data_IF_935579629481
#
_entry.id   IF_935579629481
#
_cell.length_a   1.000
_cell.length_b   1.000
_cell.length_c   1.000
_cell.angle_alpha   90.00
_cell.angle_beta   90.00
_cell.angle_gamma   90.00
#
_symmetry.space_group_name_H-M   'P 1'
#
loop_
_entity.id
_entity.type
_entity.pdbx_description
1 polymer ?
#
# COMPACT_ATOMS: atom_id res chain seq x y z
N UNK A 1 7.25 16.71 0.45
CA UNK A 1 6.26 18.06 0.50
C UNK A 1 5.00 17.72 0.21
N UNK A 2 5.21 17.32 -1.54
CA UNK A 2 3.70 16.75 -2.14
C UNK A 2 2.77 15.46 -1.35
N UNK A 3 3.50 14.55 -0.91
CA UNK A 3 3.02 13.41 -0.18
C UNK A 3 2.08 13.38 0.83
N UNK A 4 3.42 14.71 1.80
CA UNK A 4 2.14 15.19 2.60
C UNK A 4 1.16 16.24 2.70
N UNK A 5 1.67 17.03 1.70
CA UNK A 5 0.33 17.51 1.23
C UNK A 5 -0.81 17.15 0.76
N UNK A 6 -1.16 15.94 0.69
CA UNK A 6 -1.90 14.86 -0.08
C UNK A 6 -2.21 15.49 -1.63
N UNK A 7 -1.11 16.06 -2.47
CA UNK A 7 -0.90 16.19 -3.83
C UNK A 7 -0.51 15.31 -4.30
N UNK A 8 -1.58 13.86 -4.76
CA UNK A 8 -0.73 12.59 -5.26
C UNK A 8 -0.38 12.79 -6.85
N UNK A 9 -1.60 13.76 -7.68
CA UNK A 9 -0.90 13.64 -8.64
C UNK A 9 0.21 14.37 -8.93
N UNK A 10 0.46 15.25 -8.42
CA UNK A 10 2.28 16.24 -8.73
C UNK A 10 3.16 15.04 -8.02
N UNK A 11 2.73 14.02 -6.78
CA UNK A 11 4.02 12.64 -6.51
C UNK A 11 3.86 11.84 -7.62
N UNK A 12 2.76 11.75 -8.52
CA UNK A 12 3.08 10.37 -9.35
C UNK A 12 3.59 11.48 -10.61
N UNK A 13 3.82 12.67 -10.93
CA UNK A 13 4.04 13.23 -12.17
C UNK A 13 5.72 13.58 -11.71
N UNK A 14 5.82 13.91 -10.38
CA UNK A 14 7.36 13.91 -10.00
C UNK A 14 7.89 13.14 -9.88
N UNK A 15 7.15 12.03 -9.92
CA UNK A 15 8.37 10.24 -9.47
C UNK A 15 8.07 9.67 -10.79
N UNK A 16 7.25 10.09 -11.86
CA UNK A 16 7.83 9.37 -12.74
C UNK A 16 8.56 9.81 -13.55
N UNK A 17 9.12 11.51 -13.23
CA UNK A 17 10.01 12.37 -14.16
C UNK A 17 11.47 11.85 -13.21
N UNK A 18 10.92 11.73 -12.16
CA UNK A 18 12.18 11.33 -11.32
C UNK A 18 13.02 9.93 -11.66
N UNK A 19 12.00 9.14 -11.78
CA UNK A 19 12.36 7.58 -12.11
C UNK A 19 12.93 7.90 -13.75
N UNK A 20 12.48 8.82 -15.16
CA UNK A 20 13.37 8.64 -16.26
C UNK A 20 14.75 9.26 -15.95
N UNK A 21 14.59 10.09 -15.43
CA UNK A 21 15.89 10.81 -14.97
C UNK A 21 16.82 10.07 -13.85
N UNK A 22 16.39 9.30 -13.03
CA UNK A 22 17.34 8.62 -12.66
C UNK A 22 17.58 7.21 -13.09
N UNK A 23 16.77 7.11 -14.15
CA UNK A 23 17.28 5.85 -15.20
C UNK A 23 18.67 6.35 -16.23
N UNK A 24 18.52 7.63 -16.52
CA UNK A 24 19.15 7.88 -17.70
C UNK A 24 20.77 8.12 -16.88
N UNK A 25 20.58 8.90 -16.17
CA UNK A 25 22.14 9.17 -15.25
C UNK A 25 22.34 8.54 -14.34
N UNK A 26 21.77 6.85 -14.05
CA UNK A 26 22.55 6.12 -13.27
C UNK A 26 22.60 6.46 -11.66
N UNK A 27 21.33 7.68 -11.39
CA UNK A 27 21.14 7.63 -9.84
C UNK A 27 20.38 6.64 -9.30
N UNK A 28 20.85 5.51 -8.81
CA UNK A 28 20.68 4.24 -8.10
C UNK A 28 19.70 4.31 -6.69
N UNK A 29 19.97 5.81 -5.52
CA UNK A 29 18.98 5.79 -4.90
C UNK A 29 17.68 6.47 -5.24
N UNK A 30 17.78 7.30 -6.19
CA UNK A 30 16.61 8.00 -6.68
C UNK A 30 15.78 7.49 -7.27
N UNK A 31 15.99 6.36 -8.04
CA UNK A 31 15.55 5.19 -8.74
C UNK A 31 14.42 4.48 -8.09
N UNK A 32 15.14 3.96 -6.78
CA UNK A 32 13.96 3.07 -5.54
C UNK A 32 13.21 4.18 -4.88
N UNK A 33 13.31 5.55 -4.75
CA UNK A 33 12.76 6.71 -4.31
C UNK A 33 11.48 6.96 -5.29
N UNK A 34 11.48 7.09 -6.16
CA UNK A 34 10.61 7.02 -7.75
C UNK A 34 9.49 5.84 -7.28
N UNK A 35 10.43 4.69 -7.37
CA UNK A 35 9.34 3.93 -7.29
C UNK A 35 8.68 3.27 -6.09
N UNK A 36 9.01 4.15 -4.84
CA UNK A 36 8.07 3.87 -3.93
C UNK A 36 7.02 4.57 -3.87
N UNK A 37 7.23 6.09 -4.26
CA UNK A 37 6.52 7.07 -4.40
C UNK A 37 5.58 6.66 -5.37
N UNK A 38 5.81 6.29 -6.32
CA UNK A 38 4.32 5.92 -7.53
C UNK A 38 4.05 4.42 -6.85
N UNK A 39 4.80 3.72 -6.06
CA UNK A 39 3.64 2.61 -5.55
C UNK A 39 2.35 3.09 -4.21
N UNK A 40 3.13 3.87 -3.50
CA UNK A 40 1.90 4.74 -2.77
C UNK A 40 1.29 5.88 -2.89
N UNK A 41 0.90 6.33 -4.30
CA UNK A 41 0.13 6.64 -4.98
C UNK A 41 -0.73 5.91 -5.90
N UNK A 42 -0.26 4.40 -6.34
CA UNK A 42 -1.16 3.59 -7.13
C UNK A 42 -1.87 2.53 -6.21
N UNK A 43 -1.05 2.51 -4.85
CA UNK A 43 -2.16 2.24 -3.77
C UNK A 43 -2.90 2.84 -2.99
N UNK A 44 -3.01 4.43 -2.95
CA UNK A 44 -4.04 5.13 -2.49
C UNK A 44 -5.36 5.17 -3.71
N UNK A 45 -4.82 5.56 -5.05
CA UNK A 45 -5.71 5.05 -6.21
C UNK A 45 -6.39 4.02 -6.33
N UNK A 46 -6.48 2.66 -5.68
CA UNK A 46 -6.88 1.37 -5.66
C UNK A 46 -6.18 0.57 -7.00
N UNK A 47 -4.83 1.20 -7.31
CA UNK A 47 -4.31 0.36 -8.53
C UNK A 47 -3.25 -0.26 -8.32
N UNK A 48 -3.77 -1.78 -7.36
CA UNK A 48 -3.44 -2.45 -6.59
C UNK A 48 -2.38 -3.50 -7.38
N UNK A 49 -1.99 -4.06 -8.59
CA UNK A 49 -1.52 -4.41 -9.54
C UNK A 49 -0.29 -4.02 -9.60
N UNK A 50 -0.05 -2.22 -10.05
CA UNK A 50 0.81 -1.02 -10.00
C UNK A 50 1.19 -1.00 -8.51
N UNK A 51 0.90 -1.06 -7.92
CA UNK A 51 0.98 -0.78 -6.13
C UNK A 51 2.44 -1.59 -5.80
N UNK A 52 1.74 -3.45 -6.08
CA UNK A 52 2.36 -4.69 -6.06
C UNK A 52 3.63 -4.70 -6.92
N UNK A 53 3.41 -3.81 -8.15
CA UNK A 53 4.69 -4.09 -9.27
C UNK A 53 5.84 -3.08 -8.56
N UNK A 54 5.29 -1.97 -8.49
CA UNK A 54 6.16 -0.71 -7.68
C UNK A 54 7.04 -1.46 -6.67
N UNK A 55 6.47 -1.74 -5.40
CA UNK A 55 7.06 -2.12 -4.31
C UNK A 55 7.66 -3.10 -4.38
N UNK A 56 7.39 -4.15 -5.28
CA UNK A 56 8.17 -5.55 -5.80
C UNK A 56 9.57 -5.04 -5.66
N UNK A 57 9.64 -3.95 -7.05
CA UNK A 57 11.05 -3.45 -7.74
C UNK A 57 11.74 -2.79 -6.43
N UNK A 58 10.84 -2.14 -5.66
CA UNK A 58 11.95 -1.90 -4.61
C UNK A 58 12.71 -2.69 -3.73
N UNK A 59 12.20 -3.48 -2.83
CA UNK A 59 12.40 -4.96 -2.29
C UNK A 59 13.09 -6.15 -3.10
N UNK A 60 12.80 -6.30 -4.30
CA UNK A 60 13.85 -7.20 -5.19
C UNK A 60 15.17 -6.76 -5.46
N UNK A 61 15.45 -5.20 -5.35
CA UNK A 61 16.66 -4.72 -5.32
C UNK A 61 17.27 -3.91 -4.26
N UNK A 62 16.56 -4.74 -2.72
CA UNK A 62 16.79 -3.87 -1.52
C UNK A 62 18.63 -3.83 -1.17
N UNK A 63 19.09 -4.44 -1.68
CA UNK A 63 20.59 -4.50 -1.71
C UNK A 63 21.18 -3.11 -2.39
N UNK A 64 20.56 -1.95 -3.09
CA UNK A 64 21.14 -1.31 -3.62
C UNK A 64 19.63 0.03 -3.47
N UNK A 65 18.72 -0.33 -2.60
CA UNK A 65 17.83 0.85 -2.17
C UNK A 65 18.03 1.24 -0.83
N UNK A 66 17.60 2.34 -0.56
CA UNK A 66 17.53 3.09 0.99
C UNK A 66 16.92 2.03 1.67
N UNK A 67 17.55 2.15 3.40
CA UNK A 67 16.77 0.64 4.30
C UNK A 67 15.39 1.43 4.16
N UNK A 68 14.81 2.83 4.17
CA UNK A 68 13.91 3.17 4.82
C UNK A 68 12.42 3.00 3.75
N UNK A 69 12.89 2.73 2.41
CA UNK A 69 12.29 2.89 1.41
C UNK A 69 12.23 1.04 0.76
N UNK A 70 12.63 0.09 1.45
CA UNK A 70 12.56 -0.83 1.22
C UNK A 70 11.33 -1.47 2.68
N UNK A 71 11.67 -0.72 3.98
CA UNK A 71 10.56 -1.12 4.41
C UNK A 71 9.15 -0.67 5.01
N UNK A 72 8.89 0.56 3.94
CA UNK A 72 7.84 0.69 3.44
C UNK A 72 7.02 0.57 2.57
N UNK A 73 8.49 -0.17 1.29
CA UNK A 73 7.71 -0.77 0.14
C UNK A 73 7.36 -2.02 0.83
N UNK A 74 8.23 -3.19 1.67
CA UNK A 74 7.36 -3.84 2.23
C UNK A 74 6.24 -3.89 3.21
N UNK A 75 5.54 -2.90 3.96
CA UNK A 75 4.62 -2.49 4.69
C UNK A 75 3.41 -1.89 3.51
N UNK A 76 3.71 -1.38 2.02
CA UNK A 76 2.75 -0.92 1.08
C UNK A 76 2.54 -2.53 0.50
N UNK A 77 3.51 -3.23 0.31
CA UNK A 77 3.16 -4.62 -0.73
C UNK A 77 2.12 -5.61 0.76
N UNK A 78 2.30 -5.42 1.45
CA UNK A 78 1.67 -6.21 2.21
C UNK A 78 0.32 -5.41 2.48
N UNK A 79 0.01 -4.27 2.05
CA UNK A 79 -1.17 -3.77 2.37
C UNK A 79 -1.89 -3.64 1.23
N UNK A 80 -1.07 -4.02 -0.01
CA UNK A 80 -1.65 -4.33 -1.21
C UNK A 80 -1.77 -5.55 -1.81
N UNK A 81 -1.35 -6.28 -1.10
CA UNK A 81 -1.79 -7.80 -1.04
C UNK A 81 -3.17 -8.46 -0.11
N UNK A 82 -3.58 -7.62 1.09
CA UNK A 82 -4.52 -7.26 1.92
C UNK A 82 -5.67 -6.84 1.27
N UNK A 83 -5.27 -5.98 0.39
CA UNK A 83 -6.31 -4.99 -0.21
C UNK A 83 -6.56 -6.02 -1.53
N UNK A 84 -6.33 -7.16 -1.97
CA UNK A 84 -6.19 -7.83 -3.06
C UNK A 84 -7.14 -9.13 -2.92
N UNK A 85 -6.98 -9.31 -1.23
CA UNK A 85 -7.90 -10.34 -0.46
C UNK A 85 -7.19 -11.48 -0.22
N UNK A 86 -5.73 -11.16 -0.53
CA UNK A 86 -4.55 -12.18 -0.71
C UNK A 86 -4.01 -12.44 1.00
N UNK A 87 -4.68 -12.23 2.00
CA UNK A 87 -4.16 -11.94 3.14
C UNK A 87 -3.01 -12.58 3.77
N UNK A 88 -2.58 -14.43 3.37
CA UNK A 88 -1.55 -15.33 3.63
C UNK A 88 -0.64 -14.59 2.95
N UNK A 89 -0.51 -14.06 1.79
CA UNK A 89 0.73 -13.54 1.24
C UNK A 89 1.01 -11.96 2.12
N UNK A 90 -0.16 -11.48 2.48
CA UNK A 90 0.23 -10.15 3.44
C UNK A 90 0.92 -10.49 4.64
N UNK A 91 0.53 -11.74 5.55
CA UNK A 91 1.34 -12.20 6.67
C UNK A 91 2.43 -12.66 6.40
N UNK A 92 2.87 -13.09 5.36
CA UNK A 92 4.43 -13.92 4.77
C UNK A 92 5.15 -12.37 4.85
N UNK A 93 4.60 -11.57 4.53
CA UNK A 93 5.28 -10.16 3.39
C UNK A 93 5.73 -9.33 4.90
N UNK A 94 4.60 -9.89 5.98
CA UNK A 94 5.14 -8.84 7.32
C UNK A 94 5.96 -9.43 8.33
N UNK A 95 5.65 -10.92 8.18
CA UNK A 95 6.92 -11.76 8.67
C UNK A 95 8.47 -11.66 8.47
N UNK A 96 8.22 -11.27 7.16
CA UNK A 96 9.27 -11.37 6.17
C UNK A 96 10.58 -9.68 6.57
N UNK A 97 9.00 -8.84 6.67
CA UNK A 97 9.62 -7.69 7.15
C UNK A 97 10.34 -7.47 8.28
N UNK A 98 9.30 -8.36 9.75
CA UNK A 98 9.95 -8.34 10.96
C UNK A 98 11.29 -8.70 11.32
N UNK A 99 11.43 -10.00 10.63
CA UNK A 99 12.64 -10.57 10.34
C UNK A 99 13.83 -10.24 9.75
N UNK A 100 13.73 -9.00 8.48
CA UNK A 100 14.43 -8.08 8.19
C UNK A 100 14.88 -6.90 8.87
N UNK A 101 13.61 -6.18 9.95
CA UNK A 101 14.51 -5.83 10.86
C UNK A 101 15.25 -6.00 11.88
N UNK A 102 14.40 -7.39 12.34
CA UNK A 102 15.30 -7.83 13.58
C UNK A 102 16.59 -8.01 13.35
N UNK A 103 17.42 -8.42 12.02
CA UNK A 103 18.76 -8.51 11.73
C UNK A 103 19.49 -7.62 11.58
N UNK A 104 18.86 -6.20 11.74
CA UNK A 104 19.76 -4.76 12.03
C UNK A 104 19.55 -3.94 13.43
N UNK A 105 19.12 -5.08 14.33
CA UNK A 105 19.32 -4.63 15.48
C UNK A 105 18.69 -3.12 16.13
N UNK A 106 17.91 -2.69 15.02
CA UNK A 106 17.11 -1.03 15.63
C UNK A 106 15.96 -1.52 16.49
N UNK A 107 15.74 -1.09 17.47
CA UNK A 107 14.70 -1.21 18.16
C UNK A 107 13.42 -0.12 17.72
N UNK A 108 13.55 0.45 17.41
CA UNK A 108 12.14 2.19 16.72
C UNK A 108 11.77 1.28 15.76
N UNK A 109 12.90 0.65 14.51
CA UNK A 109 12.26 0.35 13.45
C UNK A 109 11.57 -0.54 13.76
N UNK A 110 12.11 -1.78 14.61
CA UNK A 110 11.32 -3.15 15.09
C UNK A 110 10.10 -2.78 15.93
N UNK A 111 10.18 -1.71 16.44
CA UNK A 111 8.40 -1.37 17.34
C UNK A 111 7.82 -0.74 16.18
N UNK A 112 7.94 0.06 15.47
CA UNK A 112 6.86 0.53 14.15
C UNK A 112 6.70 -0.96 13.50
N UNK A 113 7.78 -1.67 12.99
CA UNK A 113 7.32 -2.51 12.49
C UNK A 113 6.10 -3.97 13.23
N UNK A 114 6.09 -4.42 14.72
CA UNK A 114 5.34 -4.50 15.27
C UNK A 114 3.55 -4.16 15.15
N UNK A 115 3.98 -2.37 15.53
CA UNK A 115 2.92 -1.67 14.95
C UNK A 115 1.98 -2.08 13.88
N UNK A 116 2.40 -2.26 12.73
CA UNK A 116 2.49 -2.70 10.95
C UNK A 116 1.51 -3.80 11.30
N UNK A 117 1.97 -4.61 11.90
CA UNK A 117 1.73 -6.11 11.90
C UNK A 117 0.07 -6.06 12.92
N UNK A 118 0.50 -5.34 13.91
CA UNK A 118 -1.51 -5.00 14.86
C UNK A 118 -1.90 -4.33 13.28
N UNK A 119 -1.85 -3.52 12.85
CA UNK A 119 -2.17 -2.67 11.95
C UNK A 119 -2.70 -3.97 10.68
N UNK A 120 -2.01 -5.13 9.94
CA UNK A 120 -2.63 -6.14 9.41
C UNK A 120 -3.64 -6.65 10.09
N UNK A 121 -3.26 -7.31 11.06
CA UNK A 121 -4.26 -7.92 12.32
C UNK A 121 -5.50 -7.29 12.23
N UNK A 122 -5.77 -6.07 12.37
CA UNK A 122 -6.85 -5.22 12.41
C UNK A 122 -7.68 -5.17 11.40
N UNK A 123 -7.19 -5.03 10.28
CA UNK A 123 -7.43 -4.89 8.65
C UNK A 123 -8.14 -6.77 8.58
N UNK A 124 -7.66 -7.33 9.18
CA UNK A 124 -8.20 -9.13 8.80
C UNK A 124 -9.15 -9.46 10.23
N UNK A 125 -9.73 -8.37 11.03
CA UNK A 125 -10.56 -8.73 11.98
C UNK A 125 -9.71 -9.48 13.56
N UNK A 126 -8.73 -9.71 13.39
CA UNK A 126 -8.00 -10.35 14.24
C UNK A 126 -7.48 -9.34 15.50
N UNK A 127 -8.75 -9.10 16.41
CA UNK A 127 -8.30 -7.63 16.86
C UNK A 127 -7.48 -8.48 18.40
N UNK A 128 -7.60 -9.73 18.77
CA UNK A 128 -6.34 -10.10 19.97
C UNK A 128 -5.19 -10.25 19.39
N UNK A 129 -5.03 -10.44 18.33
CA UNK A 129 -3.83 -10.68 17.97
C UNK A 129 -3.33 -9.17 17.78
N UNK A 130 -3.44 -8.27 16.88
CA UNK A 130 -3.79 -7.20 17.38
C UNK A 130 -2.78 -6.36 18.17
N UNK A 131 -3.75 -6.85 19.46
CA UNK A 131 -3.39 -6.40 20.75
C UNK A 131 -1.99 -6.58 21.34
N UNK A 132 -1.71 -7.82 21.22
CA UNK A 132 -0.30 -8.88 21.05
C UNK A 132 0.94 -7.67 20.56
N UNK A 133 0.27 -7.85 19.23
CA UNK A 133 1.46 -6.63 18.12
C UNK A 133 1.52 -5.42 18.81
N UNK A 134 0.55 -4.74 19.33
CA UNK A 134 0.37 -3.50 19.65
C UNK A 134 1.15 -3.25 21.23
N UNK A 135 0.86 -4.01 21.98
CA UNK A 135 1.36 -4.18 23.12
C UNK A 135 3.26 -4.52 23.12
N UNK A 136 3.98 -5.15 22.13
CA UNK A 136 5.00 -5.34 22.04
C UNK A 136 5.24 -4.47 21.48
N UNK A 137 5.32 -3.37 20.23
CA UNK A 137 5.09 -2.25 19.61
C UNK A 137 5.76 -1.31 20.83
N UNK A 138 4.89 -1.37 22.11
CA UNK A 138 5.10 -0.03 22.90
C UNK A 138 3.94 1.50 22.73
N UNK A 139 4.51 2.00 23.51
CA UNK A 139 4.01 3.12 23.29
C UNK A 139 4.72 4.75 22.51
N UNK A 140 4.53 4.90 21.98
CA UNK A 140 5.39 5.90 20.51
C UNK A 140 4.85 7.25 20.93
N UNK A 141 5.77 8.90 20.82
CA UNK A 141 5.61 9.79 20.52
C UNK A 141 5.80 9.63 18.94
N UNK A 142 4.89 10.42 19.02
CA UNK A 142 5.21 10.85 16.68
C UNK A 142 6.41 11.97 16.75
N UNK A 143 7.26 11.56 16.63
CA UNK A 143 8.60 12.27 16.04
C UNK A 143 8.61 12.13 14.35
N UNK A 144 8.60 13.49 13.85
CA UNK A 144 8.63 13.41 12.98
C UNK A 144 8.12 13.93 11.67
N UNK A 145 8.41 13.78 10.32
CA UNK A 145 7.43 13.80 9.10
C UNK A 145 6.50 12.45 9.03
N UNK A 146 5.09 12.18 9.33
CA UNK A 146 4.53 11.47 9.05
C UNK A 146 4.24 11.18 7.53
N UNK A 147 5.09 10.81 7.10
CA UNK A 147 4.97 10.46 5.61
C UNK A 147 5.10 8.55 5.31
N UNK A 148 4.87 8.26 6.56
CA UNK A 148 5.08 6.47 6.43
C UNK A 148 3.66 6.07 5.94
N UNK A 149 3.51 4.25 5.66
CA UNK A 149 2.74 3.72 5.64
C UNK A 149 1.72 3.77 7.08
N UNK A 150 2.91 3.31 8.44
CA UNK A 150 2.84 2.98 9.55
C UNK A 150 2.89 3.94 10.22
N UNK A 151 1.94 4.33 11.42
CA UNK A 151 2.48 5.41 12.16
C UNK A 151 1.21 4.79 13.59
N UNK A 152 2.46 4.48 14.83
CA UNK A 152 1.79 3.70 15.49
C UNK A 152 0.78 4.51 16.65
N UNK A 153 0.26 5.67 16.81
CA UNK A 153 -0.76 6.30 17.27
C UNK A 153 -2.03 5.84 16.43
N UNK A 154 -1.80 6.12 15.57
CA UNK A 154 -3.30 6.07 14.70
C UNK A 154 -3.54 4.53 14.58
N UNK A 155 -2.74 3.41 14.74
CA UNK A 155 -3.11 2.49 14.18
C UNK A 155 -3.27 2.06 16.19
N UNK A 156 -2.63 1.88 17.12
CA UNK A 156 -3.42 2.48 18.44
C UNK A 156 -4.92 3.15 18.59
N UNK A 157 -4.98 3.89 18.13
CA UNK A 157 -6.24 4.41 18.04
C UNK A 157 -7.39 3.97 17.39
N UNK A 158 -6.88 2.98 16.06
CA UNK A 158 -7.47 2.38 15.26
C UNK A 158 -7.79 1.18 16.41
N UNK A 159 -6.99 0.38 17.12
CA UNK A 159 -6.96 -0.85 17.88
C UNK A 159 -8.40 0.05 19.28
N UNK A 160 -8.06 0.60 19.35
CA UNK A 160 -9.38 1.62 20.85
C UNK A 160 -10.23 1.70 19.72
N UNK A 161 -10.68 1.56 19.26
CA UNK A 161 -12.15 1.55 18.18
C UNK A 161 -12.24 0.33 17.70
N UNK A 162 -11.78 -0.40 17.61
CA UNK A 162 -12.22 -1.95 17.40
C UNK A 162 -12.01 -2.56 18.55
N UNK A 163 -11.78 -2.07 19.77
CA UNK A 163 -12.55 -2.46 21.12
C UNK A 163 -13.70 -2.58 21.11
N UNK A 164 -14.72 -1.57 20.50
CA UNK A 164 -15.71 -1.46 20.87
C UNK A 164 -16.37 -1.16 21.93
N UNK A 165 -15.79 -0.89 23.25
CA UNK A 165 -16.03 -0.72 24.56
C UNK A 165 -16.00 0.92 24.49
N UNK A 166 -16.93 1.35 25.54
CA UNK A 166 -17.27 3.18 26.11
C UNK A 166 -16.22 3.48 26.17
N UNK A 167 -14.79 2.95 26.91
CA UNK A 167 -14.16 3.33 27.79
C UNK A 167 -12.63 3.61 26.32
N UNK A 168 -12.71 2.73 25.45
CA UNK A 168 -11.33 2.61 24.97
C UNK A 168 -12.37 3.36 23.67
N UNK A 169 -13.62 3.00 23.39
CA UNK A 169 -13.83 4.51 22.20
C UNK A 169 -13.37 6.23 22.92
N UNK A 170 -13.81 5.96 23.83
CA UNK A 170 -13.47 7.70 24.68
C UNK A 170 -11.92 7.97 24.41
N UNK A 171 -11.27 6.90 24.75
CA UNK A 171 -9.83 7.39 24.70
C UNK A 171 -8.97 7.32 23.09
N UNK A 172 -9.56 6.46 22.87
CA UNK A 172 -9.57 6.29 20.90
C UNK A 172 -9.89 7.88 20.26
N UNK A 173 -11.29 8.75 20.74
CA UNK A 173 -11.32 9.91 19.83
C UNK A 173 -10.49 10.71 20.66
N UNK A 174 -9.97 10.53 22.27
CA UNK A 174 -9.26 11.83 22.39
C UNK A 174 -7.82 11.60 22.15
N UNK A 175 -7.20 10.51 21.43
CA UNK A 175 -5.94 10.50 21.11
C UNK A 175 -5.86 10.82 19.36
N UNK A 176 -7.32 10.71 18.72
CA UNK A 176 -7.85 11.16 17.41
C UNK A 176 -7.39 12.67 17.40
N UNK A 177 -7.91 12.94 18.35
CA UNK A 177 -8.43 14.83 18.78
C UNK A 177 -6.95 15.28 18.83
N UNK A 178 -6.25 15.01 19.46
CA UNK A 178 -4.11 14.94 19.92
C UNK A 178 -3.83 14.76 18.50
N UNK A 179 -3.99 13.73 17.52
CA UNK A 179 -3.00 13.54 16.68
C UNK A 179 -3.80 14.30 15.34
N UNK A 180 -5.21 14.83 15.27
CA UNK A 180 -5.62 15.54 14.12
C UNK A 180 -5.15 17.14 14.41
N UNK A 181 -4.98 17.34 16.01
CA UNK A 181 -4.06 18.92 15.96
C UNK A 181 -3.01 18.88 15.10
N UNK A 182 -2.06 17.53 15.95
CA UNK A 182 -0.65 17.75 15.51
C UNK A 182 -0.51 17.39 14.15
N UNK A 183 -1.20 16.68 13.31
CA UNK A 183 -1.03 16.30 11.66
C UNK A 183 -1.29 17.84 10.87
N UNK A 184 -2.55 18.27 11.23
CA UNK A 184 -3.10 19.97 10.81
C UNK A 184 -1.74 20.93 10.65
N UNK A 185 -1.02 21.15 12.56
CA UNK A 185 -0.33 21.99 12.40
C UNK A 185 1.24 21.33 11.66
N UNK A 186 1.31 20.31 11.11
CA UNK A 186 2.33 19.83 10.27
C UNK A 186 1.60 20.07 8.55
N UNK A 187 0.55 20.53 8.44
CA UNK A 187 0.01 20.54 7.16
C UNK A 187 -0.12 19.44 6.11
N UNK A 188 0.00 18.36 6.90
CA UNK A 188 -0.06 16.75 6.65
C UNK A 188 -1.42 16.36 6.29
N UNK A 189 -1.72 17.30 5.14
CA UNK A 189 -3.64 16.42 4.65
C UNK A 189 -3.17 15.10 4.53
N UNK A 190 -2.54 14.30 3.98
CA UNK A 190 -2.48 12.72 4.04
C UNK A 190 -3.26 12.27 5.12
N UNK A 191 -2.21 12.71 6.13
CA UNK A 191 -2.99 11.94 7.26
C UNK A 191 -3.82 12.62 8.49
N UNK A 192 -4.29 14.28 8.14
CA UNK A 192 -5.69 14.65 8.15
C UNK A 192 -6.87 13.52 7.52
N UNK A 193 -7.27 13.55 6.48
CA UNK A 193 -7.71 12.77 5.99
C UNK A 193 -8.11 10.97 6.23
N UNK A 194 -7.04 10.96 6.98
CA UNK A 194 -7.14 8.96 7.43
C UNK A 194 -7.10 9.46 9.02
N UNK A 195 -6.86 10.02 9.61
CA UNK A 195 -7.65 10.61 11.24
C UNK A 195 -8.87 11.33 11.22
N UNK A 196 -9.33 11.88 10.22
CA UNK A 196 -10.66 12.10 10.13
C UNK A 196 -11.55 11.01 9.95
N UNK A 197 -11.12 10.12 8.96
CA UNK A 197 -11.70 8.98 8.44
C UNK A 197 -11.99 7.99 10.31
N UNK A 198 -10.96 7.72 10.41
CA UNK A 198 -11.25 7.44 12.31
C UNK A 198 -12.18 8.26 13.40
N UNK A 199 -11.79 9.54 12.76
CA UNK A 199 -13.36 10.02 14.00
C UNK A 199 -14.20 9.85 13.25
N UNK A 200 -14.67 9.30 12.25
CA UNK A 200 -16.16 9.39 11.50
C UNK A 200 -16.41 8.21 12.39
N UNK A 201 -15.52 7.17 12.13
CA UNK A 201 -16.15 6.04 12.91
C UNK A 201 -15.84 5.98 14.36
N UNK A 202 -15.39 6.49 15.17
CA UNK A 202 -15.58 6.55 16.61
C UNK A 202 -16.77 7.33 17.05
N UNK A 203 -17.22 8.48 16.85
CA UNK A 203 -18.41 8.98 16.39
C UNK A 203 -19.59 8.10 16.17
N UNK A 204 -19.84 7.44 14.98
CA UNK A 204 -20.42 6.38 15.15
C UNK A 204 -20.49 5.07 15.83
N UNK A 205 -19.86 4.56 16.22
CA UNK A 205 -19.58 4.13 17.73
C UNK A 205 -20.10 4.35 18.99
N UNK A 206 -20.29 5.90 19.08
CA UNK A 206 -20.80 6.76 19.96
C UNK A 206 -22.21 6.71 20.00
N UNK A 207 -23.06 6.71 18.68
CA UNK A 207 -23.54 6.63 17.96
C UNK A 207 -24.60 8.48 17.81
N UNK A 208 -23.18 9.05 17.60
CA UNK A 208 -23.57 10.74 17.22
C UNK A 208 -23.11 10.97 15.89
N UNK A 209 -24.09 10.06 15.01
CA UNK A 209 -25.07 10.14 13.79
C UNK A 209 -24.11 11.10 12.93
N UNK A 210 -24.60 12.69 13.33
CA UNK A 210 -24.69 13.76 12.67
C UNK A 210 -22.71 14.18 12.50
N UNK A 211 -22.26 14.17 13.64
CA UNK A 211 -21.01 14.25 13.65
C UNK A 211 -20.21 13.26 12.97
N UNK A 212 -20.80 12.07 12.90
CA UNK A 212 -19.77 10.92 12.34
C UNK A 212 -20.14 11.41 10.64
N UNK A 213 -21.18 12.17 9.96
CA UNK A 213 -21.33 12.41 8.43
C UNK A 213 -20.80 13.28 8.72
N UNK A 214 -20.52 14.43 9.52
CA UNK A 214 -19.82 15.33 9.30
C UNK A 214 -18.53 15.58 8.81
N UNK A 215 -18.02 14.46 9.38
CA UNK A 215 -16.55 14.39 9.85
C UNK A 215 -16.09 13.83 8.14
N UNK A 216 -16.75 12.71 8.32
CA UNK A 216 -16.36 11.87 7.44
C UNK A 216 -16.82 12.73 5.89
N UNK A 217 -17.69 13.50 5.62
CA UNK A 217 -17.87 14.38 4.38
C UNK A 217 -16.64 15.61 4.59
N UNK A 218 -16.15 15.79 5.47
CA UNK A 218 -14.66 16.96 6.02
C UNK A 218 -13.59 16.28 4.88
N UNK A 219 -13.24 14.89 5.29
CA UNK A 219 -12.14 14.24 4.90
C UNK A 219 -12.23 13.80 3.54
N UNK A 220 -13.38 13.21 3.34
CA UNK A 220 -13.93 13.23 1.38
C UNK A 220 -13.53 14.42 0.94
N UNK A 221 -14.09 15.60 1.05
CA UNK A 221 -14.04 16.82 0.74
C UNK A 221 -12.28 17.07 0.35
N UNK A 222 -11.24 17.15 1.15
CA UNK A 222 -10.11 16.77 0.96
C UNK A 222 -9.40 15.64 0.38
N UNK A 223 -9.72 14.28 0.17
CA UNK A 223 -9.33 13.35 -0.65
C UNK A 223 -9.47 13.59 -1.65
N UNK A 224 -11.03 13.77 -2.05
CA UNK A 224 -11.71 13.56 -3.43
C UNK A 224 -10.30 14.44 -4.59
N UNK A 225 -9.82 15.83 -4.36
CA UNK A 225 -9.21 16.39 -5.83
C UNK A 225 -8.07 15.50 -6.06
N UNK A 226 -7.44 14.51 -4.89
CA UNK A 226 -6.41 13.35 -5.08
C UNK A 226 -6.51 12.33 -5.32
N UNK A 227 -8.37 11.65 -5.29
CA UNK A 227 -8.44 10.88 -5.52
C UNK A 227 -7.61 9.25 -4.27
N UNK A 228 -7.76 10.05 -3.38
CA UNK A 228 -7.71 8.73 -2.42
C UNK A 228 -8.68 7.35 -1.94
N UNK A 229 -8.51 6.42 -2.35
CA UNK A 229 -9.70 5.26 -2.02
C UNK A 229 -9.08 4.87 -1.05
N UNK A 230 -7.82 4.11 -0.91
CA UNK A 230 -7.61 3.24 0.03
C UNK A 230 -7.29 3.53 1.54
N UNK A 231 -7.44 4.92 1.88
CA UNK A 231 -7.32 5.42 2.87
C UNK A 231 -8.89 5.15 3.59
N UNK A 232 -10.11 5.24 3.07
CA UNK A 232 -11.39 4.48 3.18
C UNK A 232 -11.84 3.60 3.02
N UNK A 233 -11.61 2.70 2.07
CA UNK A 233 -11.44 1.54 1.72
C UNK A 233 -10.83 0.30 2.83
N UNK A 234 -9.79 0.85 3.78
CA UNK A 234 -9.25 -0.07 4.17
C UNK A 234 -9.52 0.00 5.85
N UNK A 235 -11.11 0.58 5.72
CA UNK A 235 -11.47 0.91 6.68
C UNK A 235 -13.05 0.20 6.88
N UNK A 236 -12.97 -1.05 6.77
CA UNK A 236 -14.32 -1.50 6.79
C UNK A 236 -15.52 -1.17 7.75
N UNK A 237 -15.40 -0.29 8.94
CA UNK A 237 -16.60 -0.15 9.35
C UNK A 237 -17.25 1.27 9.49
N UNK A 238 -16.65 2.09 8.07
CA UNK A 238 -17.15 3.17 7.21
C UNK A 238 -18.05 2.84 6.15
N UNK A 239 -18.35 1.11 5.76
CA UNK A 239 -19.26 1.52 4.78
C UNK A 239 -20.44 1.75 4.87
N UNK A 240 -21.19 1.11 5.99
CA UNK A 240 -22.33 1.98 6.65
C UNK A 240 -22.71 3.80 6.26
N UNK A 241 -21.49 4.38 7.34
CA UNK A 241 -21.53 5.95 6.82
C UNK A 241 -21.67 6.31 5.58
N UNK A 242 -20.88 5.71 4.97
CA UNK A 242 -20.60 6.09 3.07
C UNK A 242 -22.11 5.94 2.53
N UNK A 243 -22.59 4.35 2.50
CA UNK A 243 -23.77 4.56 2.18
C UNK A 243 -25.06 5.31 3.01
N UNK A 244 -24.70 5.87 4.05
CA UNK A 244 -25.75 7.01 4.52
C UNK A 244 -25.59 8.09 4.35
N UNK A 245 -24.40 8.25 4.05
CA UNK A 245 -24.46 9.93 3.84
C UNK A 245 -24.85 10.30 2.07
N UNK A 246 -24.41 9.03 0.96
CA UNK A 246 -24.77 9.07 -0.48
C UNK A 246 -26.37 8.90 0.01
N UNK A 247 -27.14 8.13 0.82
CA UNK A 247 -28.48 8.12 0.86
C UNK A 247 -28.95 9.31 0.52
N UNK A 248 -28.83 10.23 2.14
CA UNK A 248 -29.22 11.61 2.32
C UNK A 248 -28.75 12.57 1.34
N UNK A 249 -27.46 12.63 0.85
CA UNK A 249 -26.95 13.30 -0.42
C UNK A 249 -28.38 13.32 -1.74
N UNK A 250 -28.87 12.04 -1.73
CA UNK A 250 -29.52 11.68 -2.89
C UNK A 250 -31.22 12.46 -2.43
N UNK A 251 -31.57 12.56 -1.51
CA UNK A 251 -32.26 12.79 -0.89
C UNK A 251 -32.75 14.54 -0.71
N UNK A 252 -31.08 15.02 -0.76
CA UNK A 252 -31.77 16.57 -0.49
C UNK A 252 -30.91 16.97 -1.65
N UNK A 253 -31.49 16.13 -2.92
CA UNK A 253 -30.97 16.80 -4.44
C UNK A 253 -29.38 17.63 -4.37
N UNK A 254 -29.04 17.60 -3.76
CA UNK A 254 -27.28 17.83 -3.62
C UNK A 254 -26.82 17.37 -4.99
N UNK A 255 -27.06 17.65 -5.89
CA UNK A 255 -26.48 16.92 -7.32
C UNK A 255 -24.87 17.25 -7.61
N UNK A 256 -24.05 16.76 -6.84
CA UNK A 256 -22.77 16.59 -7.56
C UNK A 256 -22.78 15.14 -7.54
N UNK A 257 -22.89 15.15 -8.97
CA UNK A 257 -22.69 13.21 -9.82
C UNK A 257 -20.82 12.69 -9.66
N UNK A 258 -20.26 14.09 -9.49
CA UNK A 258 -18.44 13.38 -9.05
C UNK A 258 -18.15 13.10 -7.98
N UNK A 259 -18.60 13.65 -7.17
CA UNK A 259 -18.85 13.16 -5.36
C UNK A 259 -19.43 11.75 -5.28
N UNK A 260 -20.88 11.23 -5.94
CA UNK A 260 -21.75 10.04 -6.13
C UNK A 260 -21.00 9.03 -6.40
N UNK A 261 -19.77 9.44 -7.74
CA UNK A 261 -19.27 8.40 -8.48
C UNK A 261 -17.87 8.47 -7.42
N UNK A 262 -17.44 9.11 -7.04
CA UNK A 262 -16.16 8.59 -5.93
C UNK A 262 -16.37 8.15 -5.03
N UNK A 263 -17.62 8.18 -3.79
CA UNK A 263 -18.46 7.35 -3.11
C UNK A 263 -18.53 5.62 -3.04
N UNK A 264 -18.99 5.52 -5.11
CA UNK A 264 -19.65 4.38 -5.35
C UNK A 264 -17.88 3.53 -5.42
N UNK A 265 -16.71 4.52 -6.05
CA UNK A 265 -15.51 3.95 -6.67
C UNK A 265 -15.18 3.62 -4.88
N UNK A 266 -14.85 3.71 -3.85
CA UNK A 266 -14.53 3.70 -2.43
C UNK A 266 -15.48 1.94 -1.88
N UNK A 267 -16.79 2.44 -2.04
CA UNK A 267 -17.24 1.10 -1.55
C UNK A 267 -17.28 -0.05 -2.49
N UNK A 268 -17.01 0.05 -3.80
CA UNK A 268 -16.57 -0.93 -4.59
C UNK A 268 -14.78 -1.83 -3.88
N UNK A 269 -14.32 -0.71 -3.84
CA UNK A 269 -12.75 -0.80 -3.52
C UNK A 269 -12.67 -1.53 -1.68
N UNK A 270 -13.75 -1.72 -1.38
CA UNK A 270 -13.96 -2.09 -0.15
C UNK A 270 -14.17 -3.55 -0.04
N UNK A 271 -14.56 -3.91 -1.25
CA UNK A 271 -15.28 -5.87 -1.57
C UNK A 271 -13.89 -6.05 -2.38
N UNK A 272 -12.80 -6.88 -1.46
CA UNK A 272 -11.27 -7.33 -2.88
C UNK A 272 -12.41 -8.22 -3.57
N UNK A 273 -13.37 -8.92 -3.49
CA UNK A 273 -14.00 -9.92 -4.05
C UNK A 273 -14.68 -8.91 -5.67
N UNK A 274 -15.07 -8.10 -5.39
CA UNK A 274 -16.12 -7.06 -6.40
C UNK A 274 -14.82 -6.44 -7.80
N UNK A 275 -13.26 -6.63 -6.90
CA UNK A 275 -12.21 -5.66 -7.68
C UNK A 275 -11.37 -6.67 -8.54
N UNK A 276 -11.91 -7.59 -9.47
CA UNK A 276 -11.30 -8.42 -10.51
C UNK A 276 -11.99 -7.79 -11.86
N UNK A 277 -10.97 -7.31 -12.81
CA UNK A 277 -11.04 -7.24 -14.47
C UNK A 277 -10.42 -6.56 -14.72
N UNK A 278 -8.72 -6.19 -14.35
CA UNK A 278 -7.85 -5.48 -15.43
C UNK A 278 -7.00 -6.66 -15.43
N UNK A 279 -6.52 -6.76 -16.32
CA UNK A 279 -4.79 -7.55 -17.03
C UNK A 279 -3.80 -6.98 -16.92
N UNK A 280 -3.05 -7.06 -15.86
CA UNK A 280 -1.97 -6.75 -15.58
C UNK A 280 -1.00 -6.28 -16.57
N UNK A 281 -1.13 -6.76 -17.84
CA UNK A 281 -0.49 -6.44 -19.08
C UNK A 281 -1.04 -5.33 -19.53
N UNK A 282 -2.39 -5.11 -19.68
CA UNK A 282 -2.71 -3.85 -19.96
C UNK A 282 -3.16 -2.49 -19.01
N UNK A 283 -2.54 -2.94 -17.62
CA UNK A 283 -1.96 -1.84 -16.69
C UNK A 283 -0.37 -1.36 -17.42
N UNK A 284 0.41 -2.14 -17.38
CA UNK A 284 1.98 -2.29 -17.53
C UNK A 284 2.10 -1.77 -18.58
N UNK A 285 1.28 -1.64 -19.89
CA UNK A 285 1.73 -1.01 -21.25
C UNK A 285 0.70 0.77 -20.77
N UNK A 286 -0.33 0.81 -19.99
CA UNK A 286 -0.48 2.11 -19.71
C UNK A 286 0.44 3.22 -18.44
N UNK A 287 1.13 1.92 -18.60
CA UNK A 287 2.63 2.95 -17.45
C UNK A 287 3.86 2.55 -18.22
N UNK A 288 3.73 2.50 -19.08
CA UNK A 288 4.57 2.31 -20.84
C UNK A 288 5.76 1.59 -20.41
N UNK A 289 5.30 0.53 -19.59
CA UNK A 289 6.21 -0.73 -19.32
C UNK A 289 5.78 -1.72 -20.29
N UNK A 290 6.83 -2.76 -21.08
CA UNK A 290 6.32 -3.50 -21.85
C UNK A 290 6.21 -5.02 -21.27
N UNK A 291 5.16 -5.59 -21.61
CA UNK A 291 4.90 -6.73 -20.74
C UNK A 291 5.94 -7.99 -21.44
N UNK A 292 5.83 -8.90 -20.44
CA UNK A 292 6.43 -9.86 -20.56
C UNK A 292 5.57 -10.88 -22.12
N UNK A 293 6.71 -10.98 -23.04
CA UNK A 293 6.18 -12.20 -24.09
C UNK A 293 6.08 -13.67 -23.19
N UNK A 294 5.11 -14.45 -23.80
CA UNK A 294 5.11 -16.35 -24.01
C UNK A 294 6.45 -16.39 -23.71
N UNK A 295 7.39 -16.14 -24.63
CA UNK A 295 8.59 -17.16 -24.21
C UNK A 295 9.39 -16.22 -22.71
N UNK A 296 9.42 -15.15 -22.79
CA UNK A 296 10.15 -14.69 -21.62
C UNK A 296 9.82 -15.13 -20.39
N UNK A 297 7.93 -15.49 -20.30
CA UNK A 297 7.23 -15.92 -19.17
C UNK A 297 7.97 -17.79 -19.31
N UNK A 298 7.88 -18.33 -20.48
CA UNK A 298 8.34 -19.52 -20.13
C UNK A 298 10.30 -19.59 -19.93
N UNK A 299 11.06 -18.40 -20.33
CA UNK A 299 11.91 -18.83 -19.43
C UNK A 299 12.66 -18.34 -18.10
N UNK A 300 11.49 -17.30 -17.07
CA UNK A 300 10.77 -17.31 -15.93
C UNK A 300 10.75 -18.26 -14.94
N UNK A 301 9.86 -18.85 -15.75
CA UNK A 301 9.05 -20.43 -14.96
C UNK A 301 10.62 -21.50 -15.21
N UNK A 302 11.18 -21.05 -15.45
CA UNK A 302 12.59 -22.08 -15.87
C UNK A 302 13.52 -21.60 -14.93
N UNK A 303 13.78 -20.08 -14.81
CA UNK A 303 14.29 -19.38 -14.17
C UNK A 303 14.23 -19.87 -12.26
N UNK A 304 12.74 -20.37 -12.26
CA UNK A 304 12.24 -20.46 -10.77
C UNK A 304 12.71 -21.85 -10.28
N UNK A 305 12.71 -23.27 -11.05
CA UNK A 305 13.59 -24.10 -10.81
C UNK A 305 14.88 -24.04 -10.86
N UNK A 306 15.31 -23.24 -10.84
CA UNK A 306 16.88 -23.10 -10.62
C UNK A 306 17.89 -23.94 -11.94
N UNK A 307 16.71 -24.04 -13.05
CA UNK A 307 17.89 -24.03 -14.40
C UNK A 307 19.08 -23.37 -14.63
N UNK A 308 19.88 -23.60 -15.45
CA UNK A 308 20.99 -23.16 -15.69
C UNK A 308 20.60 -22.28 -17.18
N UNK A 309 20.92 -21.51 -17.52
CA UNK A 309 20.93 -21.36 -19.12
C UNK A 309 21.39 -22.24 -20.00
N UNK A 310 22.38 -23.25 -19.64
CA UNK A 310 22.57 -24.29 -20.60
C UNK A 310 21.14 -25.35 -20.86
N UNK A 311 20.67 -25.85 -19.79
CA UNK A 311 19.66 -26.91 -19.17
C UNK A 311 17.95 -26.14 -19.96
N UNK A 312 18.07 -24.63 -19.45
CA UNK A 312 17.10 -24.06 -20.15
C UNK A 312 16.95 -24.38 -21.77
N UNK A 313 18.45 -23.67 -21.87
CA UNK A 313 18.82 -23.88 -23.70
C UNK A 313 18.21 -25.29 -24.45
N UNK A 314 18.81 -26.63 -23.46
CA UNK A 314 17.76 -27.66 -24.26
C UNK A 314 16.90 -27.60 -23.62
N UNK A 315 15.92 -27.92 -22.56
CA UNK A 315 14.13 -27.66 -22.81
C UNK A 315 13.67 -26.98 -23.50
N UNK A 316 14.23 -25.80 -23.93
CA UNK A 316 13.35 -24.70 -24.98
C UNK A 316 14.00 -24.96 -26.46
N UNK A 317 15.06 -26.05 -26.67
CA UNK A 317 15.33 -26.11 -28.38
C UNK A 317 16.61 -25.14 -28.74
N UNK A 318 17.02 -24.43 -27.86
CA UNK A 318 17.95 -23.05 -28.41
C UNK A 318 19.11 -23.14 -28.22
N UNK A 319 19.38 -22.10 -28.13
CA UNK A 319 21.03 -21.85 -27.91
C UNK A 319 21.20 -20.95 -26.74
N UNK A 320 22.09 -21.48 -25.78
CA UNK A 320 22.49 -20.55 -24.54
C UNK A 320 22.66 -19.31 -24.66
N UNK A 321 23.15 -18.98 -25.78
CA UNK A 321 22.84 -17.17 -26.44
C UNK A 321 21.62 -16.63 -26.55
N UNK A 322 21.02 -17.56 -27.07
CA UNK A 322 18.88 -16.92 -27.31
C UNK A 322 18.57 -17.27 -25.62
N UNK A 323 18.52 -17.85 -24.95
CA UNK A 323 18.29 -17.63 -23.66
C UNK A 323 19.25 -16.64 -22.77
N UNK A 324 20.42 -16.10 -23.03
CA UNK A 324 20.95 -14.88 -22.56
C UNK A 324 20.10 -13.93 -22.73
N UNK A 325 19.86 -14.07 -24.15
CA UNK A 325 18.82 -12.23 -24.56
C UNK A 325 17.66 -12.20 -24.13
N UNK A 326 16.95 -13.15 -24.42
CA UNK A 326 15.67 -13.47 -23.19
C UNK A 326 15.69 -13.02 -21.92
N UNK A 327 16.81 -13.83 -20.61
CA UNK A 327 16.96 -13.36 -19.65
C UNK A 327 16.94 -11.95 -19.28
N UNK A 328 18.38 -11.45 -20.31
CA UNK A 328 18.36 -9.66 -20.23
C UNK A 328 17.46 -8.83 -20.88
N UNK A 329 16.45 -9.58 -21.55
CA UNK A 329 15.25 -8.60 -21.68
C UNK A 329 13.89 -9.10 -20.68
N UNK A 330 13.96 -10.12 -20.13
CA UNK A 330 13.13 -10.25 -18.88
C UNK A 330 13.78 -9.27 -17.49
N UNK A 331 14.88 -9.59 -17.13
CA UNK A 331 15.95 -8.44 -16.49
C UNK A 331 15.54 -7.03 -16.41
N UNK A 332 15.04 -6.42 -17.97
CA UNK A 332 15.43 -5.12 -18.07
C UNK A 332 13.66 -4.43 -17.86
N UNK A 333 12.68 -5.59 -18.42
CA UNK A 333 11.25 -5.29 -18.41
C UNK A 333 10.67 -5.47 -16.84
N UNK A 334 11.33 -6.17 -15.80
CA UNK A 334 11.09 -6.29 -14.59
C UNK A 334 12.08 -5.08 -13.64
N UNK A 335 12.60 -4.21 -14.53
CA UNK A 335 13.50 -3.45 -13.43
C UNK A 335 14.02 -4.27 -12.25
N UNK A 336 14.85 -5.34 -12.72
CA UNK A 336 15.39 -6.07 -12.05
C UNK A 336 17.12 -6.48 -12.95
N UNK A 337 18.33 -6.55 -11.79
CA UNK A 337 19.36 -6.60 -12.05
C UNK A 337 20.09 -7.67 -12.21
N UNK A 338 19.17 -9.25 -11.40
CA UNK A 338 19.70 -10.51 -11.43
C UNK A 338 18.47 -11.65 -10.99
N UNK A 339 19.17 -12.69 -11.24
CA UNK A 339 17.66 -14.11 -11.21
C UNK A 339 16.96 -14.24 -10.15
N UNK A 340 17.86 -13.79 -8.74
CA UNK A 340 16.73 -13.92 -7.41
C UNK A 340 15.49 -12.80 -7.46
N UNK A 341 15.95 -11.44 -8.08
CA UNK A 341 15.23 -10.45 -8.00
C UNK A 341 13.91 -10.60 -9.29
N UNK A 342 14.08 -11.02 -10.41
CA UNK A 342 13.75 -11.63 -11.31
C UNK A 342 12.72 -12.44 -11.05
N UNK A 343 12.99 -13.60 -10.28
CA UNK A 343 11.78 -14.88 -9.80
C UNK A 343 11.07 -14.19 -8.93
N UNK A 344 11.81 -13.56 -7.34
CA UNK A 344 10.90 -12.97 -6.51
C UNK A 344 10.19 -11.78 -6.94
N UNK A 345 10.00 -10.78 -8.00
CA UNK A 345 9.02 -10.16 -8.65
C UNK A 345 8.10 -10.79 -8.92
N UNK A 346 8.32 -11.69 -10.16
CA UNK A 346 7.69 -12.31 -11.23
C UNK A 346 6.75 -13.62 -10.21
N UNK A 347 6.96 -13.74 -8.99
CA UNK A 347 5.67 -14.35 -7.81
C UNK A 347 5.14 -13.49 -7.20
N UNK A 348 5.89 -11.66 -6.94
CA UNK A 348 4.72 -10.84 -6.41
C UNK A 348 3.85 -10.27 -7.05
N UNK A 349 4.03 -10.48 -8.60
CA UNK A 349 3.60 -10.19 -9.65
C UNK A 349 2.24 -11.25 -10.36
N UNK A 350 2.31 -12.76 -9.58
CA UNK A 350 1.33 -13.43 -9.86
C UNK A 350 1.75 -14.35 -10.72
N UNK A 351 2.88 -13.91 -11.82
CA UNK A 351 3.50 -14.92 -13.25
C UNK A 351 3.81 -16.09 -12.67
N UNK A 352 4.33 -16.03 -11.57
CA UNK A 352 5.07 -17.32 -11.21
C UNK A 352 3.71 -18.00 -9.48
N UNK A 353 3.92 -19.28 -9.29
CA UNK A 353 3.19 -19.61 -8.26
C UNK A 353 3.82 -19.46 -6.70
N UNK A 354 3.38 -18.82 -5.77
CA UNK A 354 3.91 -18.54 -4.63
C UNK A 354 4.45 -20.21 -4.04
N UNK A 355 5.94 -20.65 -3.78
CA UNK A 355 6.10 -21.62 -3.39
C UNK A 355 5.82 -21.94 -1.85
#
# INVERSE_FOLDING_TARGET
VYLAAGKLQQVEHTARHLLQIAQQADLVLSYYWAHLMLGMVHYEWNQLDMAVYHFSVVIANRHLAHLWAVQEAMCGLALAYQAQGLGSRAQETARALLEWVQERHNMRDLATAYAFCGQLALSQDEVEEASQWLEMAGEQEVLGPMVFFEVPPITQARMLLAQGDASSVTRGQTLLSQLLQHVEAMHNTRKTIQVLALQAWAYHLQGRLSEALAVLERALVLARPSGFIRTFADLPPLATLLQELRKRRKASHAADSKLDTYLQRILVAMNPQAAQAASLDGLLRQEGLEPLTDRELQILRLLDKNLTNKEIARELVVTSGTVKVHTTNVYRKLSVNNRRAAVTLAKALGFLAAS
#
